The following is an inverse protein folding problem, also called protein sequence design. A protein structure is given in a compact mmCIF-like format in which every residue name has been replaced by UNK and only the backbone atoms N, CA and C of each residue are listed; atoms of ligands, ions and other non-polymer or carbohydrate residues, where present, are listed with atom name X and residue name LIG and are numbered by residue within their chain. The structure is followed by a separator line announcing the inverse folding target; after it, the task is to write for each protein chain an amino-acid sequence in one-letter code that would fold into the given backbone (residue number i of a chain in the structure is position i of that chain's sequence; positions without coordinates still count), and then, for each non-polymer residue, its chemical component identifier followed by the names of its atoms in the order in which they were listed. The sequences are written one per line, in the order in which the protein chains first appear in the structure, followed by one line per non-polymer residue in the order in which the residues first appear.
data_IF_817613783207
#
_entry.id   IF_817613783207
#
_cell.length_a   1.000
_cell.length_b   1.000
_cell.length_c   1.000
_cell.angle_alpha   90.00
_cell.angle_beta   90.00
_cell.angle_gamma   90.00
#
_symmetry.space_group_name_H-M   'P 1'
#
loop_
_entity.id
_entity.type
_entity.pdbx_description
1 polymer ?
#
# COMPACT_ATOMS: atom_id res chain seq x y z
N UNK A 1 15.84 7.88 -50.14
CA UNK A 1 15.38 7.00 -49.73
C UNK A 1 15.37 7.15 -47.99
N UNK A 2 14.16 7.60 -47.08
CA UNK A 2 14.48 7.32 -45.57
C UNK A 2 13.55 6.08 -45.74
N UNK A 3 13.80 5.60 -44.55
CA UNK A 3 13.08 4.08 -43.76
C UNK A 3 12.38 4.59 -42.75
N UNK A 4 11.30 4.59 -42.77
CA UNK A 4 10.05 4.75 -41.60
C UNK A 4 9.92 3.22 -40.81
N UNK A 5 10.58 3.60 -39.61
CA UNK A 5 10.70 2.51 -38.66
C UNK A 5 10.05 3.55 -37.30
N UNK A 6 8.39 2.90 -37.95
CA UNK A 6 7.03 3.96 -37.26
C UNK A 6 7.22 2.52 -35.67
N UNK A 7 7.95 2.74 -34.57
CA UNK A 7 7.90 2.76 -33.69
C UNK A 7 7.24 3.97 -32.40
N UNK A 8 6.06 3.45 -31.77
CA UNK A 8 4.66 4.55 -31.37
C UNK A 8 5.69 3.83 -29.57
N UNK A 9 6.49 4.55 -29.31
CA UNK A 9 6.45 4.74 -28.30
C UNK A 9 5.94 5.88 -27.85
N UNK A 10 4.88 5.31 -26.88
CA UNK A 10 4.07 6.33 -26.43
C UNK A 10 4.57 6.31 -24.99
N UNK A 11 4.53 8.22 -25.16
CA UNK A 11 4.13 9.12 -23.94
C UNK A 11 3.63 8.23 -23.12
N UNK A 12 3.83 7.73 -21.97
CA UNK A 12 3.18 7.45 -20.61
C UNK A 12 3.27 8.85 -20.15
N UNK A 13 2.62 9.68 -20.58
CA UNK A 13 2.30 11.08 -19.60
C UNK A 13 1.32 10.24 -18.04
N UNK A 14 2.05 10.16 -17.33
CA UNK A 14 1.32 9.70 -15.81
C UNK A 14 1.07 11.12 -15.25
N UNK A 15 -0.09 11.46 -16.35
CA UNK A 15 -0.95 12.58 -15.80
C UNK A 15 -1.60 12.10 -14.63
N UNK A 16 -1.14 12.74 -13.29
CA UNK A 16 -1.82 12.47 -12.13
C UNK A 16 -2.47 13.68 -11.64
N UNK A 17 -3.68 13.66 -12.08
CA UNK A 17 -5.11 14.82 -11.44
C UNK A 17 -4.45 15.53 -9.84
N UNK A 18 -4.12 16.85 -10.34
CA UNK A 18 -4.70 17.50 -8.68
C UNK A 18 -5.96 17.48 -8.38
N UNK A 19 -5.76 17.40 -7.14
CA UNK A 19 -7.68 18.01 -6.44
C UNK A 19 -7.02 18.16 -5.19
N UNK A 20 -6.98 19.25 -4.25
CA UNK A 20 -7.25 19.74 -3.42
C UNK A 20 -8.34 18.60 -2.31
N UNK A 21 -7.71 18.06 -1.62
CA UNK A 21 -8.09 18.05 -0.21
C UNK A 21 -6.91 17.05 0.95
N UNK A 22 -6.97 17.10 1.87
CA UNK A 22 -5.97 16.31 2.84
C UNK A 22 -5.11 15.31 1.99
N UNK A 23 -4.21 15.73 2.13
CA UNK A 23 -2.70 14.55 2.00
C UNK A 23 -2.55 14.05 3.44
N UNK A 24 -3.51 13.20 3.17
CA UNK A 24 -2.62 11.43 4.45
C UNK A 24 -2.08 11.14 3.00
N UNK A 25 -0.55 11.14 3.20
CA UNK A 25 0.33 10.05 2.56
C UNK A 25 -0.30 8.46 3.01
N UNK A 26 -1.35 7.90 2.33
CA UNK A 26 -1.63 7.02 1.89
C UNK A 26 -0.47 5.69 2.06
N UNK A 27 0.04 5.13 2.86
CA UNK A 27 1.26 4.05 2.61
C UNK A 27 1.40 3.46 1.98
N UNK A 28 1.51 3.90 0.40
CA UNK A 28 1.63 2.54 -0.57
C UNK A 28 2.65 2.08 -0.98
N UNK A 29 4.11 3.35 -0.86
CA UNK A 29 5.13 2.79 -0.43
C UNK A 29 5.73 1.43 -0.03
N UNK A 30 5.70 1.66 1.56
CA UNK A 30 5.56 0.63 2.45
C UNK A 30 4.91 -1.09 1.63
N UNK A 31 4.04 -0.87 1.36
CA UNK A 31 3.17 -1.79 0.36
C UNK A 31 3.57 -2.05 -0.58
N UNK A 32 4.30 -1.57 -1.65
CA UNK A 32 4.92 -1.81 -2.77
C UNK A 32 6.78 -2.70 -2.26
N UNK A 33 7.21 -2.04 -1.73
CA UNK A 33 8.59 -2.69 -0.71
C UNK A 33 7.99 -3.84 -0.06
N UNK A 34 7.07 -4.23 0.91
CA UNK A 34 6.72 -5.45 1.28
C UNK A 34 6.81 -6.46 0.00
N UNK A 35 5.43 -5.92 -1.12
CA UNK A 35 5.39 -6.82 -2.18
C UNK A 35 6.74 -7.11 -3.22
N UNK A 36 8.17 -6.29 -3.02
CA UNK A 36 8.76 -6.64 -3.92
C UNK A 36 9.30 -7.55 -3.43
N UNK A 37 9.95 -7.31 -1.79
CA UNK A 37 10.70 -7.91 -0.95
C UNK A 37 10.70 -9.29 -1.00
N UNK A 38 8.86 -9.85 -0.89
CA UNK A 38 8.41 -11.28 -0.96
C UNK A 38 8.80 -11.94 -2.13
N UNK A 39 8.29 -11.39 -3.56
CA UNK A 39 8.49 -11.73 -4.54
C UNK A 39 9.99 -12.05 -4.79
N UNK A 40 11.01 -11.43 -4.60
CA UNK A 40 12.41 -11.55 -4.54
C UNK A 40 12.35 -12.45 -3.57
N UNK A 41 12.02 -12.71 -2.74
CA UNK A 41 12.32 -13.90 -1.65
C UNK A 41 12.07 -15.14 -2.25
N UNK A 42 10.93 -15.27 -2.44
CA UNK A 42 9.83 -16.16 -3.30
C UNK A 42 10.85 -16.89 -4.53
N UNK A 43 11.37 -16.09 -5.43
CA UNK A 43 12.49 -16.73 -6.13
C UNK A 43 13.77 -17.62 -6.03
N UNK A 44 14.18 -17.01 -4.77
CA UNK A 44 15.23 -17.93 -4.09
C UNK A 44 15.48 -18.95 -2.82
N UNK A 45 14.08 -18.44 -2.35
CA UNK A 45 13.71 -19.41 -0.85
C UNK A 45 12.85 -20.30 -1.06
N UNK A 46 12.90 -21.44 -0.26
CA UNK A 46 11.51 -22.58 0.17
C UNK A 46 10.63 -21.53 0.87
N UNK A 47 9.32 -22.39 1.09
CA UNK A 47 8.00 -21.63 1.43
C UNK A 47 8.32 -21.19 3.23
N UNK A 48 9.22 -22.34 3.66
CA UNK A 48 9.40 -21.86 5.18
C UNK A 48 10.45 -21.22 5.55
N UNK A 49 11.23 -20.87 4.78
CA UNK A 49 12.29 -19.65 4.69
C UNK A 49 11.92 -18.76 5.58
N UNK A 50 12.54 -18.82 7.26
CA UNK A 50 12.12 -17.66 8.27
C UNK A 50 12.32 -16.37 7.87
N UNK A 51 12.67 -15.62 6.36
CA UNK A 51 13.27 -14.70 5.67
C UNK A 51 11.64 -14.26 5.35
N UNK A 52 11.20 -15.70 4.75
CA UNK A 52 9.79 -15.20 3.35
C UNK A 52 8.87 -15.06 4.52
N UNK A 53 8.82 -15.86 5.70
CA UNK A 53 7.86 -15.60 6.75
C UNK A 53 7.39 -14.61 7.44
N UNK A 54 8.98 -14.13 7.58
CA UNK A 54 8.52 -12.42 8.24
C UNK A 54 8.10 -11.17 7.22
N UNK A 55 9.22 -11.47 5.99
CA UNK A 55 8.20 -10.54 5.12
C UNK A 55 6.90 -10.67 4.76
N UNK A 56 6.62 -12.03 4.66
CA UNK A 56 4.57 -11.87 4.74
C UNK A 56 4.64 -11.56 5.72
N UNK A 57 4.45 -11.78 6.48
CA UNK A 57 3.92 -10.85 8.27
C UNK A 57 3.90 -9.75 8.38
N UNK A 58 4.60 -9.02 7.73
CA UNK A 58 4.96 -7.76 7.66
C UNK A 58 4.33 -7.07 6.36
N UNK A 59 4.08 -7.79 5.31
CA UNK A 59 3.30 -7.64 4.28
C UNK A 59 1.60 -7.46 4.74
N UNK A 60 2.03 -8.38 5.80
CA UNK A 60 -0.04 -8.55 6.62
C UNK A 60 -0.06 -6.93 7.44
N UNK A 61 0.47 -7.12 8.19
CA UNK A 61 0.92 -5.55 9.21
C UNK A 61 0.49 -4.65 8.10
N UNK A 62 1.25 -4.01 7.20
CA UNK A 62 0.75 -3.13 6.50
C UNK A 62 -0.19 -3.15 5.54
N UNK A 63 -0.74 -4.00 4.94
CA UNK A 63 -2.08 -3.87 4.53
C UNK A 63 -3.03 -3.93 5.57
N UNK A 64 -3.20 -4.35 6.82
CA UNK A 64 -4.29 -4.14 7.73
C UNK A 64 -4.21 -2.40 7.98
N UNK A 65 -3.04 -1.65 8.44
CA UNK A 65 -2.78 -0.25 8.31
C UNK A 65 -3.23 0.30 7.23
N UNK A 66 -3.09 0.00 6.17
CA UNK A 66 -3.48 0.55 4.91
C UNK A 66 -4.94 0.21 4.51
N UNK A 67 -5.68 -0.57 5.12
CA UNK A 67 -6.92 -0.58 5.17
C UNK A 67 -7.24 0.09 5.99
N UNK A 68 -6.86 0.59 7.27
CA UNK A 68 -7.29 1.83 8.23
C UNK A 68 -7.28 2.73 7.35
N UNK A 69 -6.03 3.07 7.24
CA UNK A 69 -5.68 4.38 6.43
C UNK A 69 -7.05 4.85 5.45
N UNK A 70 -7.41 3.97 4.16
CA UNK A 70 -8.51 4.12 3.32
C UNK A 70 -9.24 3.58 4.27
N UNK A 71 -10.27 3.66 5.38
CA UNK A 71 -11.30 3.52 5.85
C UNK A 71 -11.72 4.89 6.32
N UNK A 72 -10.64 5.28 7.07
CA UNK A 72 -10.42 6.74 7.30
C UNK A 72 -10.22 8.10 6.48
N UNK A 73 -9.48 8.23 5.41
CA UNK A 73 -9.90 8.92 4.11
C UNK A 73 -11.04 9.44 3.99
N UNK A 74 -11.84 8.12 3.72
CA UNK A 74 -13.41 7.76 3.44
C UNK A 74 -14.09 8.53 4.50
N UNK A 75 -13.71 8.21 5.64
CA UNK A 75 -14.73 8.79 6.80
C UNK A 75 -15.28 10.12 7.19
N UNK A 76 -16.76 10.42 7.25
CA UNK A 76 -16.82 12.00 7.45
C UNK A 76 -15.73 11.73 9.18
N UNK A 77 -15.87 13.06 9.17
CA UNK A 77 -15.24 13.90 10.31
C UNK A 77 -15.23 13.33 11.86
N UNK A 78 -14.64 12.51 11.93
CA UNK A 78 -14.47 11.14 14.00
C UNK A 78 -14.86 12.36 14.77
N UNK A 79 -16.20 11.54 15.00
CA UNK A 79 -16.84 12.10 16.23
C UNK A 79 -15.96 11.69 17.66
N UNK A 80 -15.66 12.02 18.91
CA UNK A 80 -15.28 11.39 20.13
C UNK A 80 -15.70 9.96 19.73
N UNK A 81 -16.73 10.23 20.00
CA UNK A 81 -17.36 9.04 20.42
C UNK A 81 -17.02 7.61 18.84
N UNK A 82 -16.66 8.05 17.76
CA UNK A 82 -16.23 7.15 16.89
C UNK A 82 -14.73 6.70 17.03
N UNK A 83 -13.83 7.80 17.28
CA UNK A 83 -12.57 7.44 17.34
C UNK A 83 -12.42 6.40 18.93
N UNK A 84 -13.49 6.57 19.90
CA UNK A 84 -13.14 5.51 21.51
C UNK A 84 -13.68 4.36 20.91
N UNK A 85 -14.62 4.09 20.01
CA UNK A 85 -14.32 2.71 19.45
C UNK A 85 -14.06 2.11 18.75
N UNK A 86 -13.35 3.15 17.37
CA UNK A 86 -11.89 2.22 17.16
C UNK A 86 -11.56 1.90 17.78
N UNK A 87 -10.54 3.21 18.87
CA UNK A 87 -9.35 2.45 19.75
C UNK A 87 -10.16 1.13 20.07
N UNK A 88 -11.20 1.34 21.36
CA UNK A 88 -11.19 -0.11 21.28
C UNK A 88 -11.38 -1.18 21.31
N UNK A 89 -11.97 -1.19 19.75
CA UNK A 89 -11.54 -2.39 18.94
C UNK A 89 -9.94 -3.14 18.63
N UNK A 90 -9.06 -1.77 18.47
CA UNK A 90 -7.75 -2.02 18.64
C UNK A 90 -6.89 -2.68 19.85
N UNK A 91 -7.19 -2.66 21.09
CA UNK A 91 -7.28 -2.92 22.14
C UNK A 91 -7.94 -3.66 22.52
N UNK A 92 -7.70 -4.86 22.34
CA UNK A 92 -8.54 -6.57 22.26
C UNK A 92 -8.45 -6.84 24.14
N UNK A 93 -7.54 -6.07 24.88
CA UNK A 93 -6.76 -6.75 26.13
C UNK A 93 -6.32 -5.08 26.74
N UNK A 94 -6.81 -4.51 27.50
CA UNK A 94 -6.50 -3.90 28.74
C UNK A 94 -6.50 -3.99 29.74
#
# INVERSE_FOLDING_TARGET
MPVGTGRRDSETEHSIPSLLSSEIPVSYAAMHEHRARVAALTRSRTPDDPALLDARAKMREEALVNAIERALAKAPPLTHEVRSRIVGLLSPEA
#
